data_IF_123602946404
#
_entry.id   IF_123602946404
#
_cell.length_a   1.000
_cell.length_b   1.000
_cell.length_c   1.000
_cell.angle_alpha   90.00
_cell.angle_beta   90.00
_cell.angle_gamma   90.00
#
_symmetry.space_group_name_H-M   'P 1'
#
loop_
_entity.id
_entity.type
_entity.pdbx_description
1 polymer ?
#
# COMPACT_ATOMS: atom_id res chain seq x y z
N UNK A 1 2.71 15.12 -21.49
CA UNK A 1 3.61 16.18 -20.87
C UNK A 1 2.25 17.15 -20.82
N UNK A 2 1.69 18.42 -22.22
CA UNK A 2 1.01 19.35 -22.12
C UNK A 2 -0.18 19.35 -21.10
N UNK A 3 -0.51 18.51 -20.94
CA UNK A 3 -1.62 18.54 -19.20
C UNK A 3 -0.46 18.91 -18.36
N UNK A 4 0.47 18.22 -18.17
CA UNK A 4 1.38 18.49 -17.31
C UNK A 4 2.01 20.27 -17.04
N UNK A 5 1.98 20.40 -18.17
CA UNK A 5 2.56 21.71 -18.18
C UNK A 5 1.88 22.54 -18.40
N UNK A 6 0.34 22.33 -18.47
CA UNK A 6 -0.97 23.39 -18.16
C UNK A 6 -0.98 23.52 -16.69
N UNK A 7 -0.01 22.43 -15.55
CA UNK A 7 -0.39 22.29 -14.02
C UNK A 7 1.06 23.33 -13.51
N UNK A 8 1.85 23.71 -14.54
CA UNK A 8 3.03 24.09 -13.97
C UNK A 8 4.17 23.73 -13.80
N UNK A 9 4.31 21.76 -14.63
CA UNK A 9 5.01 21.08 -14.22
C UNK A 9 6.34 21.83 -15.35
N UNK A 10 7.54 21.09 -15.17
CA UNK A 10 8.79 21.37 -15.78
C UNK A 10 9.44 19.71 -16.41
N UNK A 11 9.80 19.57 -17.12
CA UNK A 11 10.01 19.12 -17.86
C UNK A 11 10.58 17.68 -16.82
N UNK A 12 11.94 18.43 -15.99
CA UNK A 12 12.58 17.13 -14.89
C UNK A 12 11.76 17.08 -13.61
N UNK A 13 10.56 17.64 -13.29
CA UNK A 13 9.57 17.32 -12.36
C UNK A 13 9.07 16.05 -11.82
N UNK A 14 9.64 15.63 -10.71
CA UNK A 14 9.45 14.16 -10.06
C UNK A 14 7.69 14.22 -9.38
N UNK A 15 7.16 13.13 -10.03
CA UNK A 15 5.48 12.94 -9.81
C UNK A 15 5.22 12.01 -9.24
N UNK A 16 4.39 12.30 -8.18
CA UNK A 16 3.89 11.17 -7.27
C UNK A 16 2.86 10.39 -8.23
N UNK A 17 3.21 8.88 -8.24
CA UNK A 17 2.41 7.94 -9.21
C UNK A 17 1.78 6.87 -8.65
N UNK A 18 1.60 6.55 -7.18
CA UNK A 18 1.20 5.80 -6.72
C UNK A 18 1.22 6.40 -5.09
N UNK A 19 0.42 5.53 -4.40
CA UNK A 19 0.63 5.57 -3.07
C UNK A 19 0.06 7.07 -2.13
N UNK A 20 0.63 7.84 -1.52
CA UNK A 20 0.52 8.86 -0.39
C UNK A 20 1.26 10.17 -1.88
N UNK A 21 1.86 10.28 -2.11
CA UNK A 21 2.72 11.21 -3.14
C UNK A 21 1.53 10.84 -4.61
N UNK A 22 1.07 10.18 -4.91
CA UNK A 22 -0.04 10.43 -6.10
C UNK A 22 -1.25 10.84 -5.29
N UNK A 23 -1.66 10.57 -3.93
CA UNK A 23 -2.94 11.53 -3.34
C UNK A 23 -2.77 12.09 -2.99
N UNK A 24 -1.81 12.83 -2.62
CA UNK A 24 -1.72 14.34 -1.94
C UNK A 24 -0.32 14.64 -2.91
N UNK A 25 -0.62 14.85 -4.25
CA UNK A 25 0.53 15.16 -5.23
C UNK A 25 0.11 16.48 -5.20
N UNK A 26 -1.07 17.41 -5.23
CA UNK A 26 -1.12 18.50 -5.14
C UNK A 26 -0.71 19.29 -3.97
N UNK A 27 -0.88 18.59 -3.04
CA UNK A 27 -0.59 19.38 -1.69
C UNK A 27 0.78 19.30 -0.84
N UNK A 28 1.63 18.23 -1.60
CA UNK A 28 2.51 18.53 -1.01
C UNK A 28 3.71 19.10 -2.42
N UNK A 29 3.36 19.42 -3.06
CA UNK A 29 3.96 19.91 -4.38
C UNK A 29 4.21 21.19 -4.45
N UNK A 30 5.28 21.74 -4.23
CA UNK A 30 5.53 23.17 -4.03
C UNK A 30 5.35 23.73 -5.79
N UNK A 31 5.57 25.52 -6.18
CA UNK A 31 5.26 26.07 -7.15
C UNK A 31 6.75 26.63 -7.31
N UNK A 32 7.05 26.56 -8.37
CA UNK A 32 8.03 27.19 -8.94
C UNK A 32 8.06 28.40 -8.99
N UNK A 33 9.40 29.67 -8.31
CA UNK A 33 9.28 30.62 -9.06
C UNK A 33 10.14 30.61 -10.38
N UNK A 34 10.43 32.37 -10.77
CA UNK A 34 10.85 32.65 -11.87
C UNK A 34 10.99 33.92 -11.95
N UNK A 35 11.94 34.18 -12.87
CA UNK A 35 12.25 35.94 -13.26
C UNK A 35 11.82 36.14 -14.52
N UNK A 36 10.98 37.38 -14.91
CA UNK A 36 11.04 37.32 -16.33
C UNK A 36 11.58 38.00 -16.85
N UNK A 37 13.04 37.69 -17.63
CA UNK A 37 13.80 38.77 -17.89
C UNK A 37 13.88 39.70 -19.64
N UNK A 38 14.45 40.49 -19.59
CA UNK A 38 14.38 40.84 -21.15
C UNK A 38 15.80 40.94 -21.33
N UNK A 39 15.76 40.03 -23.06
CA UNK A 39 16.97 39.83 -23.53
C UNK A 39 17.26 40.78 -25.28
N UNK A 40 18.24 40.78 -24.87
CA UNK A 40 18.64 41.58 -26.62
C UNK A 40 18.74 40.57 -27.82
N UNK A 41 18.68 40.79 -28.81
CA UNK A 41 18.39 40.14 -30.01
C UNK A 41 20.22 38.35 -29.81
N UNK A 42 20.52 38.72 -29.09
CA UNK A 42 21.84 37.84 -28.68
C UNK A 42 21.63 36.87 -27.90
N UNK A 43 20.10 36.85 -27.01
CA UNK A 43 20.09 36.41 -26.27
C UNK A 43 20.66 36.82 -24.56
N UNK A 44 21.75 37.95 -24.44
CA UNK A 44 21.91 38.54 -23.50
C UNK A 44 20.94 39.21 -22.10
N UNK A 45 20.83 39.15 -21.18
CA UNK A 45 20.15 39.62 -20.47
C UNK A 45 20.27 41.52 -20.11
N UNK A 46 19.02 42.13 -20.45
CA UNK A 46 19.31 43.54 -20.41
C UNK A 46 18.62 44.00 -18.89
N UNK A 47 17.29 43.63 -18.58
CA UNK A 47 17.14 43.64 -17.15
C UNK A 47 15.88 42.76 -17.06
N UNK A 48 15.49 42.82 -15.69
CA UNK A 48 14.75 42.12 -14.90
C UNK A 48 13.45 42.46 -15.06
N UNK A 49 11.98 42.06 -15.20
CA UNK A 49 10.78 42.86 -15.80
C UNK A 49 9.82 42.13 -14.39
N UNK A 50 10.34 41.55 -13.94
CA UNK A 50 9.17 40.85 -12.77
C UNK A 50 10.40 39.52 -12.11
N UNK A 51 9.84 39.17 -10.97
CA UNK A 51 9.91 37.94 -9.90
C UNK A 51 8.52 37.49 -9.56
N UNK A 52 8.38 36.08 -9.77
CA UNK A 52 7.28 35.11 -9.28
C UNK A 52 8.30 34.41 -7.98
N UNK A 53 8.00 34.65 -6.90
CA UNK A 53 8.84 33.22 -5.90
C UNK A 53 8.50 32.32 -5.74
N UNK A 54 9.20 31.11 -5.42
CA UNK A 54 8.79 30.05 -5.28
C UNK A 54 8.11 29.81 -4.11
N UNK A 55 7.37 28.69 -3.94
CA UNK A 55 6.29 28.57 -2.82
C UNK A 55 6.73 26.77 -2.87
N UNK A 56 7.21 26.75 -1.30
CA UNK A 56 7.25 25.65 -0.87
C UNK A 56 5.96 24.77 -0.78
N UNK A 57 6.19 23.15 -1.14
CA UNK A 57 5.24 22.09 -1.12
C UNK A 57 4.94 21.88 0.69
N UNK A 58 3.77 21.92 0.68
CA UNK A 58 3.29 21.26 2.01
C UNK A 58 4.21 19.75 2.74
N UNK A 59 4.43 19.77 4.22
CA UNK A 59 4.45 18.22 4.59
C UNK A 59 3.59 17.50 5.54
N UNK A 60 3.66 16.30 4.83
CA UNK A 60 2.56 15.48 5.82
C UNK A 60 3.37 14.29 6.67
N UNK A 61 2.35 14.55 7.60
CA UNK A 61 2.62 13.36 8.69
C UNK A 61 1.98 12.27 8.61
N UNK A 62 2.82 11.12 8.47
CA UNK A 62 2.04 9.71 8.44
C UNK A 62 1.89 9.42 9.89
N UNK A 63 0.81 8.39 10.16
CA UNK A 63 0.46 7.79 11.28
C UNK A 63 1.65 6.23 11.35
N UNK A 64 2.44 5.97 10.76
CA UNK A 64 3.49 4.79 10.69
C UNK A 64 4.35 5.21 11.70
N UNK A 65 4.71 4.51 12.86
CA UNK A 65 5.35 4.09 13.54
C UNK A 65 6.84 3.70 12.85
N UNK A 66 8.18 4.18 13.13
CA UNK A 66 9.20 3.88 12.32
C UNK A 66 9.60 2.40 12.89
N UNK A 67 9.50 2.03 14.22
CA UNK A 67 10.34 1.20 15.12
C UNK A 67 9.02 0.14 15.03
N UNK A 68 8.46 0.32 14.49
CA UNK A 68 6.87 -1.17 14.58
C UNK A 68 7.06 -1.16 12.83
N UNK A 69 7.52 -0.68 12.12
CA UNK A 69 7.53 -0.40 10.30
C UNK A 69 8.71 -1.24 10.45
N UNK A 70 10.02 -0.76 10.46
CA UNK A 70 11.41 -1.72 10.87
C UNK A 70 11.13 -3.12 11.33
N UNK A 71 10.90 -3.52 12.16
CA UNK A 71 10.22 -4.94 12.92
C UNK A 71 9.69 -5.29 11.67
N UNK A 72 8.47 -4.45 11.58
CA UNK A 72 7.82 -5.73 10.07
C UNK A 72 9.02 -5.79 8.75
N UNK A 73 9.86 -5.02 8.63
CA UNK A 73 10.73 -5.31 7.67
C UNK A 73 11.53 -6.10 7.62
N UNK A 74 12.07 -6.03 9.00
CA UNK A 74 12.78 -7.38 9.59
C UNK A 74 12.00 -8.75 9.48
N UNK A 75 10.86 -9.21 9.77
CA UNK A 75 10.46 -10.42 9.90
C UNK A 75 9.97 -11.01 8.28
N UNK A 76 9.73 -9.87 7.66
CA UNK A 76 9.67 -10.22 6.25
C UNK A 76 11.22 -10.58 5.62
N UNK A 77 12.08 -10.18 6.23
CA UNK A 77 13.31 -10.15 5.46
C UNK A 77 14.04 -11.95 4.83
N UNK A 78 13.08 -12.84 5.27
CA UNK A 78 13.76 -14.22 5.04
C UNK A 78 12.27 -14.86 4.61
N UNK A 79 11.50 -14.03 3.73
CA UNK A 79 10.44 -14.41 3.08
C UNK A 79 10.09 -14.60 1.85
N UNK A 80 9.74 -15.22 0.89
CA UNK A 80 9.69 -14.67 -0.23
C UNK A 80 9.30 -13.93 -0.90
N UNK A 81 7.97 -13.85 -0.36
CA UNK A 81 6.64 -12.50 -0.81
C UNK A 81 6.11 -12.98 0.57
N UNK A 82 5.34 -11.38 0.67
CA UNK A 82 4.50 -11.03 1.66
C UNK A 82 4.07 -10.00 2.25
N UNK A 83 3.21 -9.70 3.20
CA UNK A 83 2.64 -8.43 3.25
C UNK A 83 2.72 -8.05 4.93
N UNK A 84 3.25 -7.30 5.90
CA UNK A 84 2.71 -7.06 7.22
C UNK A 84 1.71 -6.02 7.32
N UNK A 85 0.73 -5.85 7.62
CA UNK A 85 0.03 -4.22 8.71
C UNK A 85 -0.30 -4.44 9.65
N UNK A 86 0.52 -3.44 10.49
CA UNK A 86 -0.27 -3.16 11.71
C UNK A 86 -1.44 -1.78 12.23
N UNK A 87 -2.19 -2.08 12.65
CA UNK A 87 -3.14 -1.11 12.79
C UNK A 87 -3.93 -1.12 14.14
N UNK A 88 -4.11 0.02 14.45
CA UNK A 88 -4.97 0.14 15.68
C UNK A 88 -6.10 0.31 15.75
N UNK A 89 -6.81 -0.96 16.92
CA UNK A 89 -8.19 -0.77 16.16
C UNK A 89 -9.10 0.56 16.64
N UNK A 90 -8.66 1.31 17.73
CA UNK A 90 -9.01 2.51 18.16
C UNK A 90 -9.45 3.39 17.11
N UNK A 91 -8.82 3.32 16.23
CA UNK A 91 -8.71 4.70 15.55
C UNK A 91 -8.40 4.29 13.81
N UNK A 92 -8.67 3.05 13.35
CA UNK A 92 -8.06 2.60 12.05
C UNK A 92 -6.53 3.15 11.43
N UNK A 93 -5.60 4.15 12.63
CA UNK A 93 -4.62 4.51 12.05
C UNK A 93 -3.39 3.21 11.70
N UNK A 94 -2.49 3.42 10.66
CA UNK A 94 -1.40 2.44 10.42
C UNK A 94 -0.22 2.50 11.08
N UNK A 95 0.24 2.22 11.61
CA UNK A 95 1.44 1.86 12.19
C UNK A 95 2.61 1.34 11.56
N UNK A 96 2.37 0.61 10.96
CA UNK A 96 3.21 0.04 9.45
C UNK A 96 2.56 -0.74 8.95
N UNK A 97 3.15 -0.92 7.22
CA UNK A 97 2.76 -1.70 6.17
C UNK A 97 4.10 -1.37 5.44
N UNK A 98 4.28 -3.42 5.54
CA UNK A 98 5.41 -3.78 5.23
C UNK A 98 4.83 -4.86 3.72
N UNK A 99 5.53 -4.53 2.91
CA UNK A 99 5.15 -5.68 1.12
C UNK A 99 6.90 -5.77 0.85
N UNK A 100 6.46 -7.27 0.68
CA UNK A 100 7.68 -8.17 0.02
C UNK A 100 7.84 -8.90 -1.26
N UNK A 101 8.72 -8.67 -2.08
CA UNK A 101 9.76 -8.11 -2.18
C UNK A 101 9.22 -6.76 -2.39
N UNK A 102 10.22 -5.90 -1.88
CA UNK A 102 10.18 -4.45 -1.83
C UNK A 102 11.48 -4.03 -3.34
N UNK A 103 12.06 -2.75 -3.37
CA UNK A 103 13.58 -1.85 -4.27
C UNK A 103 13.62 -0.84 -3.06
N UNK A 104 14.91 -0.21 -3.72
CA UNK A 104 14.84 0.94 -2.98
C UNK A 104 14.04 2.14 -3.57
N UNK A 105 13.50 2.43 -2.62
CA UNK A 105 11.98 3.73 -2.70
C UNK A 105 13.27 4.87 -3.47
N UNK A 106 14.01 5.24 -3.00
CA UNK A 106 15.10 6.65 -3.69
C UNK A 106 15.97 6.16 -5.23
N UNK A 107 15.27 4.76 -5.71
CA UNK A 107 15.40 4.72 -6.87
C UNK A 107 15.55 5.76 -8.57
N UNK A 108 13.90 6.00 -7.97
CA UNK A 108 13.11 7.19 -8.57
C UNK A 108 13.35 8.03 -8.31
N UNK A 109 14.01 8.83 -7.36
CA UNK A 109 14.83 10.43 -7.62
C UNK A 109 15.93 10.42 -7.91
N UNK A 110 16.66 8.89 -8.16
CA UNK A 110 17.56 8.88 -8.49
C UNK A 110 18.01 9.86 -10.32
N UNK A 111 18.90 10.47 -10.56
CA UNK A 111 19.25 11.06 -12.24
C UNK A 111 19.80 10.16 -13.04
N UNK A 112 20.59 9.26 -12.69
CA UNK A 112 20.87 7.91 -13.29
C UNK A 112 20.24 6.99 -12.84
N UNK A 113 19.38 5.92 -13.63
CA UNK A 113 19.21 4.80 -13.23
C UNK A 113 19.79 3.54 -14.01
N UNK A 114 20.68 2.72 -12.87
CA UNK A 114 21.23 1.67 -13.55
C UNK A 114 20.54 0.58 -14.26
N UNK A 115 20.48 -0.06 -15.28
CA UNK A 115 19.57 -0.83 -15.87
C UNK A 115 19.69 -2.12 -15.25
N UNK A 116 20.60 -2.79 -14.62
CA UNK A 116 20.35 -3.94 -13.88
C UNK A 116 19.41 -3.88 -12.47
N UNK A 117 19.75 -2.21 -11.94
CA UNK A 117 18.44 -1.92 -10.57
C UNK A 117 16.83 -1.85 -11.15
N UNK A 118 17.14 -1.04 -12.64
CA UNK A 118 15.64 -0.70 -13.32
C UNK A 118 15.28 -2.01 -13.70
N UNK A 119 16.08 -3.40 -14.56
CA UNK A 119 15.32 -4.77 -14.67
C UNK A 119 15.17 -4.92 -13.43
N UNK A 120 15.38 -5.28 -11.95
CA UNK A 120 15.35 -5.86 -10.93
C UNK A 120 14.03 -5.25 -10.56
N UNK A 121 13.54 -3.94 -10.81
CA UNK A 121 12.16 -3.57 -10.21
C UNK A 121 11.25 -3.82 -11.15
N UNK A 122 11.71 -3.88 -12.42
CA UNK A 122 10.41 -3.18 -13.82
C UNK A 122 10.15 -5.08 -14.38
N UNK A 123 11.29 -6.02 -14.15
CA UNK A 123 10.96 -7.07 -15.30
C UNK A 123 11.51 -8.16 -14.24
N UNK A 124 11.39 -7.80 -12.53
CA UNK A 124 11.32 -9.14 -11.86
C UNK A 124 10.00 -9.91 -11.95
N UNK A 125 9.85 -11.44 -11.95
CA UNK A 125 9.00 -12.49 -12.02
C UNK A 125 8.07 -12.30 -10.61
N UNK A 126 8.95 -11.84 -9.55
CA UNK A 126 8.51 -11.44 -7.82
C UNK A 126 7.87 -10.06 -7.57
N UNK A 127 7.81 -9.50 -8.84
CA UNK A 127 6.61 -7.97 -8.84
C UNK A 127 7.03 -6.85 -7.68
N UNK A 128 8.31 -6.65 -7.71
CA UNK A 128 8.52 -5.96 -5.94
C UNK A 128 7.76 -3.89 -6.30
N UNK A 129 7.00 -3.36 -7.38
CA UNK A 129 6.23 -2.95 -7.35
C UNK A 129 4.89 -3.13 -6.71
N UNK A 130 4.00 -4.58 -7.00
CA UNK A 130 3.32 -5.02 -6.53
C UNK A 130 3.15 -4.50 -5.25
N UNK A 131 2.49 -3.56 -4.04
CA UNK A 131 2.09 -3.76 -3.35
C UNK A 131 1.38 -4.52 -2.32
N UNK A 132 2.06 -5.68 -1.45
CA UNK A 132 1.10 -6.61 -0.94
C UNK A 132 -0.07 -6.59 -0.10
N UNK A 133 0.12 -5.30 0.69
CA UNK A 133 -0.23 -5.34 1.64
C UNK A 133 -1.65 -4.55 1.51
N UNK A 134 -1.62 -3.73 0.14
CA UNK A 134 -3.17 -3.41 -0.31
C UNK A 134 -3.53 -4.33 -1.40
N UNK A 135 -3.47 -5.29 -1.68
CA UNK A 135 -4.29 -6.67 -2.16
C UNK A 135 -5.24 -7.42 -1.43
N UNK A 136 -6.25 -7.93 -1.65
CA UNK A 136 -7.62 -8.57 -1.36
C UNK A 136 -6.75 -10.02 -1.59
N UNK A 137 -7.03 -10.71 -0.80
CA UNK A 137 -6.94 -12.26 -0.65
C UNK A 137 -7.81 -13.08 0.03
N UNK A 138 -7.91 -14.70 -0.37
CA UNK A 138 -9.22 -15.14 0.19
C UNK A 138 -8.87 -15.24 1.84
N UNK A 139 -9.71 -14.91 2.63
CA UNK A 139 -9.10 -15.42 4.26
C UNK A 139 -9.19 -16.62 4.71
N UNK A 140 -9.65 -17.39 3.79
CA UNK A 140 -9.46 -18.77 4.57
C UNK A 140 -9.74 -19.25 5.95
N UNK A 141 -9.38 -20.31 6.59
CA UNK A 141 -10.04 -20.19 8.35
C UNK A 141 -10.07 -18.84 8.64
N UNK A 142 -9.29 -17.80 8.71
CA UNK A 142 -9.03 -16.66 9.76
C UNK A 142 -10.83 -15.88 9.34
N UNK A 143 -11.52 -16.38 8.58
CA UNK A 143 -13.32 -15.78 8.49
C UNK A 143 -13.83 -16.63 9.47
N UNK A 144 -13.57 -17.80 9.82
CA UNK A 144 -14.05 -18.34 11.03
C UNK A 144 -14.93 -17.78 12.08
N UNK A 145 -13.58 -16.55 12.55
CA UNK A 145 -13.82 -16.09 13.27
C UNK A 145 -14.83 -14.75 13.29
N UNK A 146 -15.25 -14.19 12.02
CA UNK A 146 -16.46 -13.75 12.11
C UNK A 146 -17.64 -14.36 11.86
N UNK A 147 -17.54 -15.60 11.02
CA UNK A 147 -18.85 -16.25 11.17
C UNK A 147 -19.19 -16.79 12.56
N UNK A 148 -18.45 -17.11 13.60
CA UNK A 148 -18.92 -17.14 14.63
C UNK A 148 -19.15 -16.00 15.72
N UNK A 149 -18.49 -15.01 15.35
CA UNK A 149 -19.20 -13.30 15.86
C UNK A 149 -20.59 -13.35 15.60
N UNK A 150 -20.76 -13.53 14.21
CA UNK A 150 -21.88 -14.04 13.18
C UNK A 150 -23.13 -14.01 13.78
N UNK A 151 -22.78 -15.94 14.28
CA UNK A 151 -23.38 -16.92 14.83
C UNK A 151 -24.24 -15.91 16.18
N UNK A 152 -23.37 -15.61 17.45
CA UNK A 152 -23.66 -15.59 18.37
C UNK A 152 -24.34 -14.08 18.11
N UNK A 153 -23.70 -13.38 17.44
CA UNK A 153 -24.46 -11.98 17.62
C UNK A 153 -26.11 -11.49 16.93
N UNK A 154 -26.54 -12.92 15.99
CA UNK A 154 -27.54 -13.10 15.63
C UNK A 154 -28.82 -13.73 17.26
N UNK A 155 -28.49 -14.27 18.05
CA UNK A 155 -29.27 -14.66 19.03
C UNK A 155 -29.42 -16.28 18.59
N UNK A 156 -29.10 -16.73 17.65
CA UNK A 156 -29.93 -18.00 17.38
C UNK A 156 -28.80 -19.15 17.67
N UNK A 157 -27.79 -18.79 17.85
CA UNK A 157 -26.28 -19.94 18.24
C UNK A 157 -25.63 -18.87 19.37
N UNK A 158 -26.13 -19.57 20.84
CA UNK A 158 -25.38 -18.95 22.12
C UNK A 158 -24.18 -19.45 22.19
N UNK A 159 -23.48 -19.26 23.19
CA UNK A 159 -22.04 -19.40 23.43
C UNK A 159 -21.65 -20.99 23.70
N UNK A 160 -23.03 -21.80 24.03
CA UNK A 160 -23.04 -23.36 24.59
C UNK A 160 -23.85 -24.00 23.34
N UNK A 161 -23.90 -23.14 22.28
CA UNK A 161 -24.41 -24.35 20.89
C UNK A 161 -23.25 -24.85 20.46
N UNK A 162 -23.88 -26.28 20.48
CA UNK A 162 -22.74 -27.13 19.88
C UNK A 162 -22.89 -27.65 18.48
N UNK A 163 -21.81 -28.00 17.83
CA UNK A 163 -22.43 -28.48 16.24
C UNK A 163 -21.69 -29.67 16.19
N UNK A 164 -22.55 -31.18 15.39
CA UNK A 164 -21.71 -32.27 14.92
C UNK A 164 -21.60 -31.95 14.11
N UNK A 165 -19.90 -31.93 13.95
CA UNK A 165 -19.13 -31.52 12.31
C UNK A 165 -19.13 -32.77 11.43
N UNK A 166 -19.84 -33.43 9.99
CA UNK A 166 -19.81 -34.34 9.38
C UNK A 166 -18.27 -34.27 8.44
N UNK A 167 -17.85 -35.50 8.14
CA UNK A 167 -16.64 -34.89 6.95
C UNK A 167 -16.66 -34.14 6.34
N UNK A 168 -17.83 -33.91 5.31
CA UNK A 168 -18.50 -33.46 4.44
C UNK A 168 -20.19 -32.63 5.02
N UNK A 169 -20.14 -31.70 4.57
CA UNK A 169 -21.35 -30.80 4.18
C UNK A 169 -21.75 -30.18 2.88
N UNK A 170 -22.89 -31.40 2.48
CA UNK A 170 -23.31 -31.03 1.27
C UNK A 170 -23.99 -29.64 0.81
N UNK A 171 -24.16 -28.79 -0.24
CA UNK A 171 -24.98 -27.70 -0.37
C UNK A 171 -25.01 -27.91 -2.19
N UNK A 172 -26.44 -27.84 -2.61
CA UNK A 172 -26.15 -28.74 -3.56
C UNK A 172 -25.66 -30.18 -4.27
N UNK A 173 -24.99 -29.66 -4.97
CA UNK A 173 -24.01 -30.55 -5.78
C UNK A 173 -22.70 -30.84 -5.11
N UNK A 174 -22.47 -29.52 -4.37
CA UNK A 174 -20.83 -29.74 -3.95
C UNK A 174 -20.65 -30.34 -2.42
N UNK A 175 -19.51 -30.65 -2.52
CA UNK A 175 -19.84 -31.43 -0.98
C UNK A 175 -18.10 -30.71 -0.18
N UNK A 176 -18.21 -30.10 0.47
CA UNK A 176 -17.35 -29.22 1.28
C UNK A 176 -17.09 -29.93 2.61
N UNK A 177 -15.87 -30.32 2.26
CA UNK A 177 -15.08 -31.34 3.36
C UNK A 177 -14.18 -30.68 3.99
N UNK A 178 -14.13 -31.42 5.17
CA UNK A 178 -12.90 -30.63 5.99
C UNK A 178 -11.52 -31.45 5.19
N UNK A 179 -10.66 -31.27 5.65
CA UNK A 179 -8.75 -31.62 5.52
C UNK A 179 -8.70 -32.47 5.79
N UNK A 180 -9.09 -32.99 6.79
CA UNK A 180 -8.60 -34.54 7.34
C UNK A 180 -9.74 -35.32 6.76
N UNK A 181 -10.43 -35.13 6.16
CA UNK A 181 -11.94 -35.75 5.47
C UNK A 181 -12.85 -37.07 6.98
N UNK A 182 -12.47 -36.62 7.91
CA UNK A 182 -13.09 -37.40 9.22
C UNK A 182 -13.95 -36.43 9.84
N UNK A 183 -14.30 -35.53 9.51
CA UNK A 183 -14.87 -34.74 10.68
C UNK A 183 -14.29 -34.52 12.34
N UNK A 184 -14.75 -33.48 12.86
CA UNK A 184 -14.31 -33.09 14.39
C UNK A 184 -14.79 -33.75 15.24
N UNK A 185 -16.12 -33.97 15.57
CA UNK A 185 -16.99 -34.52 16.24
C UNK A 185 -18.15 -33.28 16.62
N UNK A 186 -18.44 -33.50 17.91
CA UNK A 186 -19.49 -32.49 18.06
C UNK A 186 -18.58 -30.87 18.51
N UNK A 187 -18.53 -30.26 18.59
CA UNK A 187 -18.08 -28.94 18.36
C UNK A 187 -18.68 -28.03 18.89
N UNK A 188 -17.56 -26.60 19.84
CA UNK A 188 -18.66 -25.60 20.91
C UNK A 188 -17.67 -24.36 19.72
N UNK A 189 -18.13 -23.53 20.60
CA UNK A 189 -17.21 -22.32 20.25
C UNK A 189 -15.69 -22.32 20.55
N UNK A 190 -15.67 -23.10 21.69
CA UNK A 190 -14.36 -23.26 22.06
C UNK A 190 -13.33 -23.87 21.61
N UNK A 191 -13.30 -24.90 21.06
CA UNK A 191 -13.08 -25.73 20.05
C UNK A 191 -12.28 -25.42 19.13
#
# INVERSE_FOLDING_TARGET
YKFLASKGYQLNDLIGRTGIEYVYEDFIRGEWGGEMVEVNSLGKFQKSLGTKPSKQGNDIQLTIDINLQLVAEKVLKNKKAGAIIVMDPRDGAIRAMASKPTFDLNFFSKEFKPEKEYNKIFNSPQKPLFNRALNAYDPGSVWKIVTALAGLESGKFPIDTTLETQPCITYGSQCFREHNDLGFGVIGYED
#
